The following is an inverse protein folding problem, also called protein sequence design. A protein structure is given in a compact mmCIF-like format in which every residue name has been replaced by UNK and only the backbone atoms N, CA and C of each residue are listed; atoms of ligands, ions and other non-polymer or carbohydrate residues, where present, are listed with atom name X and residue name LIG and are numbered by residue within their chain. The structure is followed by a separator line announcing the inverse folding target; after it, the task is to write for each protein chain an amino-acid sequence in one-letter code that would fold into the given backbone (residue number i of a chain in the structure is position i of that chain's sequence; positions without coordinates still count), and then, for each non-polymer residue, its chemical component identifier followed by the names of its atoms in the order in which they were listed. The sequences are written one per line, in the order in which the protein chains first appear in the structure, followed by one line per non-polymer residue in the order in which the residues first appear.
data_IF_467915782847
#
_entry.id   IF_467915782847
#
_cell.length_a   1.000
_cell.length_b   1.000
_cell.length_c   1.000
_cell.angle_alpha   90.00
_cell.angle_beta   90.00
_cell.angle_gamma   90.00
#
_symmetry.space_group_name_H-M   'P 1'
#
loop_
_entity.id
_entity.type
_entity.pdbx_description
1 polymer ?
#
# COMPACT_ATOMS: atom_id res chain seq x y z
N UNK A 1 11.75 -9.44 20.15
CA UNK A 1 12.56 -10.47 19.23
C UNK A 1 12.22 -10.03 18.12
N UNK A 2 12.86 -10.19 17.17
CA UNK A 2 12.81 -10.37 15.81
C UNK A 2 12.04 -11.47 15.37
N UNK A 3 10.73 -11.68 14.39
CA UNK A 3 10.46 -13.47 14.44
C UNK A 3 11.02 -13.50 13.30
N UNK A 4 11.82 -14.45 13.07
CA UNK A 4 12.37 -14.99 12.24
C UNK A 4 11.71 -15.74 11.06
N UNK A 5 11.95 -15.59 9.83
CA UNK A 5 11.17 -16.09 8.73
C UNK A 5 11.02 -17.97 9.01
N UNK A 6 10.26 -18.40 8.70
CA UNK A 6 10.08 -19.68 8.70
C UNK A 6 10.96 -20.01 8.03
N UNK A 7 11.85 -20.92 8.66
CA UNK A 7 13.09 -22.14 7.75
C UNK A 7 12.13 -23.17 6.47
N UNK A 8 12.54 -22.91 5.32
CA UNK A 8 12.09 -23.38 4.09
C UNK A 8 12.93 -24.32 3.86
N UNK A 9 14.33 -24.43 4.27
CA UNK A 9 15.88 -24.69 3.40
C UNK A 9 15.55 -26.64 3.66
N UNK A 10 14.85 -26.79 4.48
CA UNK A 10 14.05 -28.47 3.99
C UNK A 10 12.82 -28.70 3.45
N UNK A 11 12.21 -27.91 2.55
CA UNK A 11 11.40 -28.30 2.16
C UNK A 11 11.45 -29.22 0.46
N UNK A 12 11.09 -29.64 0.42
CA UNK A 12 10.67 -30.80 -0.88
C UNK A 12 11.11 -29.97 -1.83
N UNK A 13 10.34 -29.07 -2.37
CA UNK A 13 10.07 -27.67 -3.37
C UNK A 13 10.92 -26.74 -2.93
N UNK A 14 11.29 -25.68 -3.90
CA UNK A 14 11.91 -24.10 -3.75
C UNK A 14 10.90 -23.44 -3.28
N UNK A 15 10.25 -23.38 -2.07
CA UNK A 15 9.63 -22.83 -1.26
C UNK A 15 10.56 -21.36 -1.25
N UNK A 16 11.83 -21.01 -1.09
CA UNK A 16 12.31 -19.88 -0.92
C UNK A 16 12.46 -19.06 -2.27
N UNK A 17 12.19 -19.71 -3.35
CA UNK A 17 11.92 -19.04 -4.66
C UNK A 17 10.67 -18.17 -5.00
N UNK A 18 9.65 -19.08 -4.31
CA UNK A 18 8.25 -18.39 -4.11
C UNK A 18 8.64 -16.72 -2.74
N UNK A 19 9.21 -17.21 -1.67
CA UNK A 19 9.28 -16.02 -1.18
C UNK A 19 9.96 -15.11 -1.79
N UNK A 20 11.13 -14.95 -2.14
CA UNK A 20 12.23 -14.09 -2.31
C UNK A 20 11.64 -13.41 -4.10
N UNK A 21 10.67 -14.52 -5.20
CA UNK A 21 9.81 -13.82 -5.90
C UNK A 21 8.72 -12.61 -5.37
N UNK A 22 8.06 -12.94 -4.65
CA UNK A 22 7.06 -12.40 -3.87
C UNK A 22 8.05 -10.68 -3.33
N UNK A 23 8.49 -11.08 -2.47
CA UNK A 23 9.61 -9.84 -1.47
C UNK A 23 10.20 -9.17 -2.80
N UNK A 24 11.01 -9.66 -3.78
CA UNK A 24 11.37 -8.77 -4.69
C UNK A 24 10.37 -8.16 -6.09
N UNK A 25 8.84 -8.57 -5.87
CA UNK A 25 7.89 -7.88 -6.64
C UNK A 25 7.29 -6.81 -5.40
N UNK A 26 7.15 -6.78 -4.28
CA UNK A 26 6.88 -6.11 -3.31
C UNK A 26 7.76 -5.15 -3.28
N UNK A 27 8.88 -5.17 -2.81
CA UNK A 27 10.22 -3.92 -2.68
C UNK A 27 10.15 -3.26 -3.99
N UNK A 28 10.45 -3.87 -5.21
CA UNK A 28 10.19 -3.26 -6.84
C UNK A 28 9.35 -2.42 -6.66
N UNK A 29 7.84 -2.56 -6.46
CA UNK A 29 7.01 -1.83 -6.24
C UNK A 29 6.99 -0.43 -5.17
N UNK A 30 7.64 -0.53 -4.17
CA UNK A 30 7.84 0.45 -3.27
C UNK A 30 8.83 1.15 -4.04
N UNK A 31 10.04 1.07 -4.31
CA UNK A 31 11.20 1.88 -4.88
C UNK A 31 10.56 2.22 -6.24
N UNK A 32 9.56 1.59 -7.18
CA UNK A 32 9.34 3.23 -7.96
C UNK A 32 9.05 3.98 -7.68
N UNK A 33 8.31 4.67 -6.05
CA UNK A 33 8.27 5.69 -5.34
C UNK A 33 9.18 6.18 -4.55
N UNK A 34 10.06 7.10 -5.19
CA UNK A 34 11.04 8.01 -4.25
C UNK A 34 10.63 8.23 -2.97
N UNK A 35 11.57 8.53 -2.21
CA UNK A 35 11.01 9.33 -0.96
C UNK A 35 10.53 8.67 0.80
N UNK A 36 10.38 9.64 1.31
CA UNK A 36 9.75 8.51 2.54
C UNK A 36 8.01 8.62 2.29
N UNK A 37 8.17 7.11 2.95
CA UNK A 37 6.34 6.57 2.62
C UNK A 37 6.38 6.25 3.98
N UNK A 38 4.53 6.06 3.75
CA UNK A 38 3.31 5.65 4.78
C UNK A 38 2.62 4.28 4.32
N UNK A 39 3.06 3.41 4.80
CA UNK A 39 2.44 2.19 4.12
C UNK A 39 1.10 1.82 4.95
N UNK A 40 -0.09 2.27 4.48
CA UNK A 40 -1.25 2.15 4.55
C UNK A 40 -1.58 0.39 4.16
N UNK A 41 -1.98 -0.55 5.39
CA UNK A 41 -1.92 -2.05 5.02
C UNK A 41 -3.44 -2.55 5.34
N UNK A 42 -3.92 -3.49 4.46
CA UNK A 42 -5.26 -4.47 4.71
C UNK A 42 -4.82 -4.99 6.21
N UNK A 43 -5.72 -4.43 7.10
CA UNK A 43 -5.36 -5.61 8.70
C UNK A 43 -5.00 -7.07 8.59
N UNK A 44 -5.96 -7.66 7.42
CA UNK A 44 -5.48 -9.10 7.36
C UNK A 44 -4.40 -9.23 6.30
N UNK A 45 -3.82 -8.94 6.14
CA UNK A 45 -2.42 -8.62 5.15
C UNK A 45 -1.32 -8.63 6.06
N UNK A 46 -1.68 -8.26 7.50
CA UNK A 46 -0.09 -8.03 8.27
C UNK A 46 0.22 -8.93 8.96
N UNK A 47 -0.62 -9.67 8.82
CA UNK A 47 0.46 -11.70 8.77
C UNK A 47 0.85 -12.41 8.22
N UNK A 48 0.06 -12.17 7.34
CA UNK A 48 1.15 -12.75 5.80
C UNK A 48 1.83 -12.07 5.33
N UNK A 49 2.18 -10.55 4.95
CA UNK A 49 3.26 -9.73 5.18
C UNK A 49 4.47 -10.27 5.83
N UNK A 50 4.36 -10.86 7.25
CA UNK A 50 5.65 -10.21 7.79
C UNK A 50 6.34 -11.87 7.33
N UNK A 51 5.45 -12.77 6.53
CA UNK A 51 6.42 -14.35 6.14
C UNK A 51 7.29 -13.69 4.92
N UNK A 52 6.81 -13.09 4.12
CA UNK A 52 7.62 -12.39 3.05
C UNK A 52 8.69 -11.51 3.13
N UNK A 53 8.47 -10.12 3.79
CA UNK A 53 9.15 -9.03 4.73
C UNK A 53 8.57 -8.28 5.92
N UNK A 54 9.95 -7.97 6.50
CA UNK A 54 10.09 -7.79 7.96
C UNK A 54 10.01 -6.12 8.16
N UNK A 55 9.95 -5.53 8.74
CA UNK A 55 10.07 -4.17 9.15
C UNK A 55 11.43 -3.65 8.81
N UNK A 56 12.38 -4.43 9.00
CA UNK A 56 13.87 -3.61 8.71
C UNK A 56 14.07 -3.18 7.49
N UNK A 57 13.37 -4.40 6.54
CA UNK A 57 13.48 -4.39 5.10
C UNK A 57 12.76 -3.13 4.64
N UNK A 58 11.80 -3.32 4.93
CA UNK A 58 10.93 -2.24 4.76
C UNK A 58 11.28 -0.82 4.70
N UNK A 59 12.44 -0.63 6.04
CA UNK A 59 12.41 1.00 6.31
C UNK A 59 13.81 1.33 5.33
N UNK A 60 14.10 0.43 5.03
CA UNK A 60 15.45 0.34 3.99
C UNK A 60 15.00 0.67 2.47
N UNK A 61 13.73 0.28 1.96
CA UNK A 61 13.41 0.72 0.97
C UNK A 61 12.52 2.25 1.52
N UNK A 62 12.46 2.93 2.44
CA UNK A 62 11.92 3.80 2.38
C UNK A 62 10.37 4.10 3.33
N UNK A 63 10.24 2.94 4.18
CA UNK A 63 8.90 2.97 4.69
C UNK A 63 9.28 3.59 6.18
N UNK A 64 8.78 4.74 6.67
CA UNK A 64 9.08 5.47 7.74
C UNK A 64 8.64 4.56 8.62
N UNK A 65 6.72 4.65 8.89
CA UNK A 65 5.29 4.34 9.37
C UNK A 65 5.00 3.23 8.34
N UNK A 66 4.43 2.48 9.01
CA UNK A 66 2.74 1.61 9.26
C UNK A 66 2.18 1.49 9.40
N UNK A 67 0.44 1.52 9.17
CA UNK A 67 -0.78 1.88 9.44
C UNK A 67 -1.72 1.29 8.74
N UNK A 68 -2.94 0.73 9.69
CA UNK A 68 -3.43 -0.39 9.20
C UNK A 68 -5.16 0.44 8.86
N UNK A 69 -5.69 0.07 7.73
CA UNK A 69 -6.47 0.80 6.97
C UNK A 69 -8.07 0.49 7.68
N UNK A 70 -8.44 1.10 8.48
CA UNK A 70 -9.62 1.37 8.71
C UNK A 70 -10.40 2.37 9.10
N UNK A 71 -10.41 2.98 8.16
CA UNK A 71 -11.35 4.25 7.74
C UNK A 71 -10.97 5.18 8.55
N UNK A 72 -11.35 6.82 8.24
CA UNK A 72 -11.01 7.90 8.69
C UNK A 72 -10.06 8.57 8.67
N UNK A 73 -9.12 9.34 9.35
CA UNK A 73 -7.86 10.29 9.22
C UNK A 73 -6.27 9.63 9.06
N UNK A 74 -6.15 10.00 7.87
CA UNK A 74 -4.34 9.31 8.17
C UNK A 74 -3.41 10.49 8.89
N UNK A 75 -2.73 10.00 9.87
CA UNK A 75 -1.33 11.57 10.38
C UNK A 75 0.09 11.10 9.86
N UNK A 76 0.10 11.68 8.56
CA UNK A 76 1.15 11.08 7.91
C UNK A 76 2.04 12.56 7.42
N UNK A 77 3.43 12.83 8.09
CA UNK A 77 4.12 13.80 7.14
C UNK A 77 4.76 12.72 6.04
N UNK A 78 4.59 11.99 5.60
CA UNK A 78 5.06 11.52 4.13
C UNK A 78 4.62 12.09 3.10
N UNK A 79 5.88 12.30 2.00
CA UNK A 79 5.14 12.72 0.73
C UNK A 79 4.92 11.60 -0.28
N UNK A 80 4.38 10.22 0.16
CA UNK A 80 4.21 9.70 -0.21
C UNK A 80 3.57 8.19 0.54
N UNK A 81 1.94 8.27 0.30
CA UNK A 81 1.32 7.32 1.50
C UNK A 81 0.82 6.19 -0.36
N UNK A 82 1.24 5.19 0.53
CA UNK A 82 1.37 3.97 -0.12
C UNK A 82 0.12 2.71 0.54
N UNK A 83 -1.09 2.35 -0.42
CA UNK A 83 -1.93 1.35 0.47
C UNK A 83 -1.48 -0.10 -0.48
N UNK A 84 -1.08 -0.75 0.59
CA UNK A 84 -1.58 -2.37 0.03
C UNK A 84 -2.54 -3.21 0.56
N UNK A 85 -3.23 -3.58 -0.47
CA UNK A 85 -4.68 -4.04 -0.23
C UNK A 85 -5.19 -5.13 -1.34
N UNK A 86 -6.57 -5.92 -0.70
CA UNK A 86 -6.85 -6.74 -1.60
C UNK A 86 -7.90 -5.88 -2.09
N UNK A 87 -8.18 -6.29 -3.42
CA UNK A 87 -9.32 -5.64 -4.38
C UNK A 87 -10.43 -6.14 -3.90
N UNK A 88 -11.37 -5.80 -2.51
CA UNK A 88 -12.28 -5.82 -1.90
C UNK A 88 -13.41 -4.61 -1.84
N UNK A 89 -14.42 -4.28 -2.35
CA UNK A 89 -15.20 -3.15 -2.09
C UNK A 89 -15.24 -2.55 -0.92
N UNK A 90 -15.10 -3.00 -0.04
CA UNK A 90 -15.13 -2.39 1.41
C UNK A 90 -13.86 -1.80 1.78
N UNK A 91 -13.21 -2.31 1.25
CA UNK A 91 -11.85 -1.51 1.72
C UNK A 91 -11.46 -0.21 0.56
N UNK A 92 -12.02 -0.23 -0.62
CA UNK A 92 -12.51 0.69 -1.48
C UNK A 92 -13.04 2.24 -0.69
N UNK A 93 -14.06 1.85 -0.81
CA UNK A 93 -14.98 2.82 0.23
C UNK A 93 -13.93 3.13 1.24
N UNK A 94 -12.81 2.52 2.59
CA UNK A 94 -12.24 3.39 3.70
C UNK A 94 -11.13 4.08 2.77
N UNK A 95 -10.43 3.41 1.87
CA UNK A 95 -9.33 3.87 1.33
C UNK A 95 -9.82 5.37 0.38
N UNK A 96 -11.09 5.39 0.11
CA UNK A 96 -11.56 6.65 -0.48
C UNK A 96 -11.85 7.92 0.33
N UNK A 97 -12.58 7.39 1.55
CA UNK A 97 -12.77 7.92 3.26
C UNK A 97 -10.63 8.74 3.45
N UNK A 98 -9.73 8.05 3.21
CA UNK A 98 -8.99 8.04 4.27
C UNK A 98 -8.11 9.52 3.21
N UNK A 99 -8.19 9.05 1.86
CA UNK A 99 -7.97 9.75 0.96
C UNK A 99 -8.56 11.35 0.91
N UNK A 100 -9.30 11.37 1.28
CA UNK A 100 -10.49 12.63 1.23
C UNK A 100 -10.45 13.06 2.16
N UNK A 101 -10.05 12.85 2.91
CA UNK A 101 -9.91 13.17 4.91
C UNK A 101 -8.36 13.98 4.77
N UNK A 102 -7.46 13.06 4.46
CA UNK A 102 -6.07 13.97 4.27
C UNK A 102 -5.92 14.84 3.06
N UNK A 103 -6.78 15.23 1.80
CA UNK A 103 -7.23 16.16 1.24
C UNK A 103 -7.67 17.09 1.52
N UNK A 104 -8.68 17.17 2.19
CA UNK A 104 -9.38 18.12 3.56
C UNK A 104 -8.62 18.98 4.28
N UNK A 105 -7.69 18.00 4.99
CA UNK A 105 -7.00 18.18 6.14
C UNK A 105 -5.92 19.25 5.54
N UNK A 106 -5.18 18.73 4.25
CA UNK A 106 -4.43 19.52 3.88
C UNK A 106 -4.78 21.09 2.86
N UNK A 107 -5.84 21.21 2.46
CA UNK A 107 -6.33 22.05 2.09
C UNK A 107 -7.03 23.21 3.46
N UNK A 108 -7.29 22.75 4.65
CA UNK A 108 -7.71 23.54 5.75
C UNK A 108 -6.19 23.99 6.22
N UNK A 109 -5.43 23.42 6.35
CA UNK A 109 -3.64 23.63 6.50
C UNK A 109 -3.29 24.82 5.68
N UNK A 110 -3.73 24.95 4.05
CA UNK A 110 -3.22 26.20 3.21
C UNK A 110 -4.12 27.09 3.49
N UNK A 111 -5.43 26.99 3.64
CA UNK A 111 -6.24 27.91 3.89
C UNK A 111 -5.68 29.05 5.48
N UNK A 112 -5.39 28.28 6.02
CA UNK A 112 -4.54 28.96 7.68
C UNK A 112 -3.55 29.64 7.12
N UNK A 113 -2.44 28.82 6.26
CA UNK A 113 -1.24 29.52 5.97
C UNK A 113 -1.32 30.94 5.24
N UNK A 114 -2.56 30.81 4.04
CA UNK A 114 -2.72 32.06 3.77
C UNK A 114 -2.96 32.96 4.29
N UNK A 115 -3.74 32.94 5.66
CA UNK A 115 -4.43 33.97 5.96
C UNK A 115 -4.03 34.66 6.75
N UNK A 116 -2.65 33.92 7.71
CA UNK A 116 -1.52 34.22 8.51
C UNK A 116 0.03 34.96 7.86
N UNK A 117 -0.20 35.27 6.32
CA UNK A 117 0.67 35.16 5.55
C UNK A 117 0.00 36.17 4.48
N UNK A 118 -0.96 36.95 4.53
CA UNK A 118 -1.51 37.37 4.05
C UNK A 118 -1.17 39.23 4.28
N UNK A 119 -1.24 39.18 5.49
CA UNK A 119 -0.85 39.99 6.15
C UNK A 119 0.58 41.48 6.40
N UNK A 120 1.59 40.60 5.81
CA UNK A 120 2.87 40.47 5.73
C UNK A 120 3.19 41.48 4.80
N UNK A 121 2.43 41.63 3.39
CA UNK A 121 2.78 42.47 2.41
C UNK A 121 2.20 43.98 2.81
N UNK A 122 2.46 44.50 3.55
CA UNK A 122 2.72 46.38 3.54
C UNK A 122 4.09 46.40 3.42
N UNK A 123 4.85 46.60 2.26
CA UNK A 123 6.15 47.48 1.71
C UNK A 123 5.77 48.80 2.65
N UNK A 124 6.94 48.27 3.55
CA UNK A 124 7.29 49.45 4.06
C UNK A 124 8.35 50.55 2.94
N UNK A 125 7.47 52.20 3.29
CA UNK A 125 8.15 52.61 2.82
C UNK A 125 9.64 53.24 2.96
N UNK A 126 10.62 52.48 2.43
CA UNK A 126 12.18 52.53 2.99
C UNK A 126 12.11 54.06 2.80
N UNK A 127 13.38 54.76 3.83
CA UNK A 127 13.88 56.23 3.47
C UNK A 127 14.61 55.69 2.58
N UNK A 128 15.24 56.44 1.72
CA UNK A 128 16.62 55.80 0.46
C UNK A 128 17.37 56.00 1.55
N UNK A 129 18.54 54.85 1.65
CA UNK A 129 19.77 55.18 2.14
C UNK A 129 20.55 54.22 3.22
N UNK A 130 19.68 53.41 3.88
CA UNK A 130 20.30 52.75 4.97
C UNK A 130 20.97 50.79 4.17
N UNK A 131 21.91 50.81 4.63
CA UNK A 131 22.33 49.75 4.02
C UNK A 131 21.71 48.56 4.44
N UNK A 132 21.32 47.00 3.68
CA UNK A 132 20.88 45.78 4.02
C UNK A 132 21.56 44.89 4.97
N UNK A 133 20.89 44.93 5.67
CA UNK A 133 21.18 43.40 6.47
C UNK A 133 20.61 42.29 6.01
N UNK A 134 21.64 41.48 5.90
CA UNK A 134 20.92 40.35 5.09
C UNK A 134 20.40 38.89 6.19
N UNK A 135 20.38 39.46 7.07
CA UNK A 135 20.27 38.90 8.08
C UNK A 135 18.25 38.35 8.73
N UNK A 136 17.44 39.04 7.70
CA UNK A 136 16.43 38.82 7.83
C UNK A 136 15.18 38.03 6.96
N UNK A 137 16.06 36.83 6.76
CA UNK A 137 15.33 35.37 6.35
C UNK A 137 13.91 35.58 6.89
N UNK A 138 13.07 36.08 6.77
CA UNK A 138 11.59 35.28 7.45
C UNK A 138 11.56 33.76 7.35
N UNK A 139 11.66 33.16 8.45
CA UNK A 139 11.15 31.79 8.61
C UNK A 139 9.92 31.67 7.78
N UNK A 140 9.31 31.50 6.79
CA UNK A 140 8.08 30.82 6.28
C UNK A 140 7.93 29.59 6.61
N UNK A 141 7.39 28.90 7.50
CA UNK A 141 7.01 27.54 7.53
C UNK A 141 6.72 26.99 6.48
N UNK A 142 6.87 25.65 5.69
CA UNK A 142 7.08 24.86 4.48
C UNK A 142 5.78 25.20 3.91
N UNK A 143 4.89 25.04 3.08
CA UNK A 143 3.36 25.07 2.56
C UNK A 143 3.03 23.69 2.54
N UNK A 144 1.68 23.47 3.43
CA UNK A 144 1.39 21.65 2.92
C UNK A 144 1.16 21.48 1.77
N UNK A 145 2.12 20.28 1.92
CA UNK A 145 1.94 19.69 0.49
C UNK A 145 1.01 18.35 0.25
N UNK A 146 0.09 18.15 -0.49
CA UNK A 146 -0.35 16.97 -1.01
C UNK A 146 0.38 15.95 -0.85
N UNK A 147 0.30 14.82 -0.45
CA UNK A 147 0.84 13.52 -0.38
C UNK A 147 0.14 13.29 -1.83
N UNK A 148 1.41 12.29 -2.32
CA UNK A 148 1.15 11.42 -3.83
C UNK A 148 0.72 9.71 -2.98
N UNK A 149 -0.72 9.77 -3.60
CA UNK A 149 -1.11 8.30 -3.25
C UNK A 149 -1.40 7.17 -4.51
N UNK A 150 -0.83 5.87 -3.50
CA UNK A 150 -0.92 4.78 -4.56
C UNK A 150 -1.27 3.69 -3.65
N UNK A 151 -2.09 3.31 -4.85
CA UNK A 151 -2.64 1.97 -4.22
C UNK A 151 -2.09 0.88 -5.11
N UNK A 152 -1.72 -0.38 -4.56
CA UNK A 152 -0.87 -1.68 -4.30
C UNK A 152 -2.23 -2.64 -4.52
N UNK A 153 -2.18 -3.07 -5.76
CA UNK A 153 -3.46 -4.28 -4.96
C UNK A 153 -2.36 -5.50 -5.12
N UNK A 154 -2.92 -6.20 -3.92
CA UNK A 154 -2.81 -7.78 -3.84
C UNK A 154 -3.92 -8.76 -4.16
N UNK A 155 -3.74 -9.65 -5.01
CA UNK A 155 -2.26 -9.93 -5.79
C UNK A 155 -2.49 -9.08 -7.13
N UNK A 156 -3.60 -8.82 -7.64
CA UNK A 156 -4.18 -7.72 -8.86
C UNK A 156 -5.24 -6.98 -8.42
N UNK A 157 -5.50 -5.98 -9.54
CA UNK A 157 -6.53 -5.00 -9.64
C UNK A 157 -7.71 -5.58 -10.56
N UNK A 158 -8.71 -5.12 -10.10
CA UNK A 158 -10.17 -5.62 -10.65
C UNK A 158 -10.52 -4.39 -11.20
N UNK A 159 -11.72 -4.42 -12.33
CA UNK A 159 -11.98 -3.45 -13.23
C UNK A 159 -13.63 -2.62 -12.53
N UNK A 160 -13.97 -3.85 -11.58
CA UNK A 160 -15.00 -3.48 -10.22
C UNK A 160 -14.59 -2.40 -9.26
N UNK A 161 -13.23 -2.61 -8.50
CA UNK A 161 -12.88 -2.00 -7.68
C UNK A 161 -12.51 -0.46 -8.13
N UNK A 162 -11.57 -0.63 -9.31
CA UNK A 162 -11.57 0.58 -10.70
C UNK A 162 -13.06 1.36 -10.45
N UNK A 163 -14.18 0.45 -10.92
CA UNK A 163 -15.08 1.98 -11.42
C UNK A 163 -15.59 2.46 -9.95
N UNK A 164 -15.44 1.66 -8.89
CA UNK A 164 -16.08 2.19 -7.61
C UNK A 164 -15.17 3.35 -7.24
N UNK A 165 -13.95 3.41 -7.69
CA UNK A 165 -12.85 4.59 -7.07
C UNK A 165 -13.57 5.60 -7.77
N UNK A 166 -13.99 5.49 -9.02
CA UNK A 166 -14.23 6.78 -9.88
C UNK A 166 -15.44 7.22 -9.58
N UNK A 167 -15.93 6.36 -8.67
CA UNK A 167 -17.76 6.60 -8.48
C UNK A 167 -17.64 7.31 -7.11
N UNK A 168 -16.69 7.06 -6.35
CA UNK A 168 -16.05 7.56 -5.45
C UNK A 168 -15.15 8.78 -5.32
N UNK A 169 -15.17 9.57 -6.82
CA UNK A 169 -14.19 10.76 -7.29
C UNK A 169 -12.74 10.57 -6.57
N UNK A 170 -12.07 9.78 -6.41
CA UNK A 170 -10.79 9.60 -5.97
C UNK A 170 -9.85 8.97 -6.59
N UNK A 171 -10.39 8.52 -7.81
CA UNK A 171 -9.34 7.68 -8.94
C UNK A 171 -8.36 8.65 -9.31
N UNK A 172 -8.96 9.98 -9.71
CA UNK A 172 -7.65 11.11 -10.10
C UNK A 172 -6.42 11.32 -9.10
N UNK A 173 -6.95 11.15 -8.20
CA UNK A 173 -5.25 11.48 -6.82
C UNK A 173 -4.73 9.98 -6.93
N UNK A 174 -4.88 9.16 -7.36
CA UNK A 174 -4.82 7.82 -7.25
C UNK A 174 -3.21 7.32 -7.72
N UNK A 175 -2.44 7.05 -7.84
CA UNK A 175 -1.80 6.05 -8.76
C UNK A 175 -1.90 4.51 -8.50
N UNK A 176 -2.14 3.68 -9.03
CA UNK A 176 -1.87 1.94 -9.46
C UNK A 176 -1.32 1.33 -9.61
N UNK A 177 -0.98 0.23 -9.17
CA UNK A 177 0.20 -0.82 -9.06
C UNK A 177 -0.09 -2.25 -9.13
N UNK A 178 0.47 -3.05 -9.16
CA UNK A 178 -0.07 -4.83 -8.66
C UNK A 178 1.25 -5.28 -7.90
N UNK A 179 0.97 -5.75 -6.97
CA UNK A 179 1.85 -6.49 -6.62
C UNK A 179 1.43 -8.30 -6.26
N UNK A 180 2.10 -9.31 -7.31
CA UNK A 180 1.41 -10.63 -7.74
C UNK A 180 1.88 -11.88 -6.88
N UNK A 181 1.17 -11.10 -5.39
CA UNK A 181 1.43 -12.25 -4.35
C UNK A 181 -0.02 -13.31 -4.24
N UNK A 182 0.25 -14.44 -5.20
CA UNK A 182 -0.72 -15.61 -4.87
C UNK A 182 -0.77 -16.55 -3.86
N UNK A 183 0.21 -16.88 -3.32
CA UNK A 183 0.40 -18.06 -2.62
C UNK A 183 1.95 -17.29 -1.83
N UNK A 184 2.09 -17.61 -0.15
CA UNK A 184 2.66 -17.92 1.03
C UNK A 184 2.93 -18.81 1.37
N UNK A 185 4.47 -19.05 1.66
CA UNK A 185 4.80 -20.47 2.34
C UNK A 185 5.26 -19.96 4.17
N UNK A 186 3.92 -20.72 5.04
CA UNK A 186 4.14 -20.10 6.11
C UNK A 186 5.29 -21.61 6.52
N UNK A 187 5.17 -22.66 6.03
CA UNK A 187 6.27 -23.97 6.70
C UNK A 187 6.85 -24.59 5.48
N UNK A 188 7.91 -25.09 5.66
CA UNK A 188 8.16 -26.29 4.54
C UNK A 188 7.39 -27.07 3.98
N UNK A 189 6.36 -27.43 4.04
CA UNK A 189 5.07 -28.08 3.73
C UNK A 189 3.81 -27.05 3.99
N UNK A 190 3.64 -26.30 4.04
CA UNK A 190 2.51 -25.49 4.26
C UNK A 190 2.80 -23.69 3.44
N UNK A 191 1.53 -24.07 2.44
CA UNK A 191 1.40 -22.81 1.48
C UNK A 191 -0.17 -22.71 1.45
N UNK A 192 -0.18 -21.16 2.16
CA UNK A 192 -1.71 -20.52 2.07
C UNK A 192 -1.55 -19.24 1.36
N UNK A 193 -3.03 -19.02 0.55
CA UNK A 193 -3.46 -17.57 0.02
C UNK A 193 -3.69 -16.64 0.96
N UNK A 194 -4.11 -16.87 2.15
CA UNK A 194 -4.80 -16.36 3.44
C UNK A 194 -6.25 -15.78 2.89
N UNK A 195 -7.00 -16.28 2.49
CA UNK A 195 -8.23 -15.58 2.24
C UNK A 195 -8.94 -16.27 2.42
N UNK A 196 -9.34 -15.47 4.21
CA UNK A 196 -10.19 -15.75 5.17
C UNK A 196 -11.76 -15.78 4.65
N UNK A 197 -12.24 -14.82 4.09
CA UNK A 197 -13.46 -14.97 3.44
C UNK A 197 -13.62 -16.06 2.21
N UNK A 198 -13.31 -16.76 1.73
CA UNK A 198 -12.99 -17.62 0.47
C UNK A 198 -14.33 -18.76 0.83
N UNK A 199 -14.17 -18.99 2.06
CA UNK A 199 -15.74 -19.87 2.28
C UNK A 199 -17.05 -19.14 1.93
N UNK A 200 -16.82 -17.96 2.84
CA UNK A 200 -18.43 -17.34 2.44
C UNK A 200 -18.45 -17.09 1.38
N UNK A 201 -17.44 -16.56 0.17
CA UNK A 201 -17.73 -15.91 -0.97
C UNK A 201 -18.19 -17.25 -1.84
N UNK A 202 -17.46 -18.41 -1.65
CA UNK A 202 -17.69 -19.26 -2.45
C UNK A 202 -19.11 -19.78 -1.99
N UNK A 203 -19.88 -20.30 -0.67
CA UNK A 203 -20.51 -21.37 -0.43
C UNK A 203 -21.75 -20.05 -0.15
N UNK A 204 -21.29 -19.23 0.53
CA UNK A 204 -22.74 -18.33 0.51
C UNK A 204 -23.25 -17.15 -0.37
N UNK A 205 -22.02 -16.89 -0.76
CA UNK A 205 -22.34 -15.42 -1.92
C UNK A 205 -22.41 -15.94 -3.13
N UNK A 206 -22.03 -17.20 -3.98
CA UNK A 206 -22.06 -17.64 -5.22
C UNK A 206 -21.00 -17.11 -5.82
N UNK A 207 -20.00 -16.63 -5.15
CA UNK A 207 -18.75 -15.52 -5.93
C UNK A 207 -18.09 -16.63 -5.98
N UNK A 208 -17.39 -16.81 -6.93
CA UNK A 208 -16.67 -17.67 -7.78
C UNK A 208 -15.03 -17.04 -8.18
N UNK A 209 -14.54 -15.60 -7.69
CA UNK A 209 -13.87 -14.94 -7.98
C UNK A 209 -12.46 -15.65 -7.13
N UNK A 210 -12.60 -16.25 -6.18
CA UNK A 210 -11.59 -17.13 -5.25
C UNK A 210 -10.98 -17.96 -6.14
N UNK A 211 -11.90 -19.15 -6.90
CA UNK A 211 -11.65 -20.10 -8.04
C UNK A 211 -10.61 -19.48 -8.73
N UNK A 212 -10.61 -18.02 -9.19
CA UNK A 212 -9.38 -17.80 -10.17
C UNK A 212 -8.24 -17.43 -9.78
N UNK A 213 -7.91 -16.57 -8.39
CA UNK A 213 -6.95 -16.86 -7.39
C UNK A 213 -6.31 -18.19 -7.25
N UNK A 214 -6.98 -19.57 -6.53
CA UNK A 214 -6.51 -20.70 -6.50
C UNK A 214 -5.80 -21.38 -7.84
N UNK A 215 -6.74 -21.07 -8.85
CA UNK A 215 -6.01 -21.48 -9.74
C UNK A 215 -5.01 -20.77 -10.57
N UNK A 216 -4.65 -19.92 -9.91
CA UNK A 216 -3.17 -18.73 -10.68
C UNK A 216 -2.10 -19.32 -9.44
N UNK A 217 -2.30 -19.30 -8.05
CA UNK A 217 -1.47 -19.61 -7.15
C UNK A 217 -1.17 -21.08 -7.52
N UNK A 218 -1.62 -21.88 -7.89
CA UNK A 218 -1.29 -23.33 -8.43
C UNK A 218 -0.87 -23.10 -9.72
N UNK A 219 -0.50 -22.36 -10.57
CA UNK A 219 0.07 -22.12 -11.47
C UNK A 219 1.61 -21.39 -11.82
N UNK A 220 1.66 -20.28 -10.14
CA UNK A 220 2.36 -20.07 -9.50
C UNK A 220 3.26 -21.38 -8.86
N UNK A 221 2.79 -21.95 -8.15
CA UNK A 221 3.41 -23.03 -7.78
C UNK A 221 4.11 -24.00 -9.01
N UNK A 222 3.16 -24.34 -10.71
CA UNK A 222 4.07 -25.17 -11.67
C UNK A 222 5.30 -24.61 -12.37
N UNK A 223 4.95 -23.20 -12.21
CA UNK A 223 6.31 -22.57 -12.63
C UNK A 223 7.46 -22.97 -12.39
N UNK A 224 7.10 -23.25 -10.67
CA UNK A 224 8.85 -24.15 -9.74
C UNK A 224 8.78 -25.14 -9.81
N UNK A 225 7.86 -25.94 -9.54
CA UNK A 225 7.58 -27.70 -9.35
C UNK A 225 7.81 -27.98 -11.28
N UNK A 226 7.40 -27.71 -12.23
CA UNK A 226 6.73 -28.30 -13.38
C UNK A 226 5.39 -28.35 -13.28
N UNK A 227 4.81 -29.46 -14.50
CA UNK A 227 3.07 -29.27 -14.42
C UNK A 227 3.09 -30.29 -13.64
N UNK A 228 1.58 -30.41 -13.09
CA UNK A 228 1.24 -31.43 -12.08
C UNK A 228 1.09 -32.87 -13.02
N UNK A 229 1.49 -34.04 -13.28
CA UNK A 229 1.00 -34.75 -14.23
C UNK A 229 -0.24 -35.57 -13.97
N UNK A 230 -0.86 -35.78 -12.77
CA UNK A 230 -2.08 -35.94 -12.40
C UNK A 230 -3.18 -34.84 -11.28
N UNK A 231 -4.17 -34.40 -11.77
CA UNK A 231 -4.75 -33.62 -11.26
C UNK A 231 -6.51 -34.39 -10.64
N UNK A 232 -6.78 -34.34 -9.43
CA UNK A 232 -7.43 -35.39 -8.88
C UNK A 232 -8.19 -34.37 -7.91
N UNK A 233 -9.42 -34.26 -7.78
CA UNK A 233 -10.64 -33.00 -6.78
C UNK A 233 -11.51 -34.28 -6.56
N UNK A 234 -12.27 -33.79 -5.47
CA UNK A 234 -13.39 -34.04 -4.88
C UNK A 234 -14.60 -32.61 -4.65
N UNK A 235 -15.22 -32.54 -5.06
CA UNK A 235 -16.26 -31.02 -4.57
C UNK A 235 -17.40 -30.73 -5.82
N UNK A 236 -18.08 -29.95 -5.65
CA UNK A 236 -19.13 -29.80 -7.04
C UNK A 236 -18.33 -29.15 -8.09
#
# INVERSE_FOLDING_TARGET
MAKAYADLSSAVIDLEHIREAAQRSLLAALDSRPGPKALVLDPRLGGPLTQICQMPTLRQHSVDRLFYLEGGTLDTACAEVVFLVRPRLELMHKLAEVVKSVLDDVEAARKVHAREHAGTGRKPTRPTGAPRREDEIQDVPPVPQVPNFTVLFVPRKTLVCEELLKHLGVYGDLTFGEVPIDIIPYERDVLSMEYETAWRDLAVESDNSCLFYVARAIHTLQKVTGEAPLVKGKGP
#
